data_IF_266355009381
#
_entry.id   IF_266355009381
#
_cell.length_a   1.000
_cell.length_b   1.000
_cell.length_c   1.000
_cell.angle_alpha   90.00
_cell.angle_beta   90.00
_cell.angle_gamma   90.00
#
_symmetry.space_group_name_H-M   'P 1'
#
loop_
_entity.id
_entity.type
_entity.pdbx_description
1 polymer ?
#
# COMPACT_ATOMS: atom_id res chain seq x y z
N UNK A 1 -2.18 28.20 8.27
CA UNK A 1 -3.04 26.85 9.03
C UNK A 1 -4.09 27.99 9.18
N UNK A 2 -5.19 26.90 8.60
CA UNK A 2 -6.37 27.22 9.30
C UNK A 2 -7.51 26.61 10.29
N UNK A 3 -8.06 27.30 11.13
CA UNK A 3 -9.07 26.54 12.32
C UNK A 3 -10.43 26.10 11.16
N UNK A 4 -10.05 24.69 11.34
CA UNK A 4 -11.70 23.81 10.87
C UNK A 4 -12.67 24.26 11.16
N UNK A 5 -12.64 24.83 12.50
CA UNK A 5 -14.20 25.45 12.80
C UNK A 5 -14.91 26.91 11.95
N UNK A 6 -13.81 27.42 11.32
CA UNK A 6 -13.90 28.91 10.28
C UNK A 6 -13.15 28.34 8.97
N UNK A 7 -14.08 27.50 8.24
CA UNK A 7 -13.58 27.84 6.68
C UNK A 7 -13.76 28.94 5.82
N UNK A 8 -12.50 29.42 6.55
CA UNK A 8 -12.40 30.62 5.08
C UNK A 8 -11.64 29.78 3.91
N UNK A 9 -12.65 29.84 2.62
CA UNK A 9 -12.16 29.81 1.64
C UNK A 9 -11.99 30.78 1.34
N UNK A 10 -10.61 30.75 1.05
CA UNK A 10 -10.23 31.82 -0.28
C UNK A 10 -9.94 31.71 -1.68
N UNK A 11 -10.85 31.82 -2.49
CA UNK A 11 -11.44 31.55 -3.89
C UNK A 11 -10.27 32.38 -4.59
N UNK A 12 -9.06 31.85 -5.73
CA UNK A 12 -9.09 32.75 -6.58
C UNK A 12 -9.68 33.69 -7.44
N UNK A 13 -9.98 34.95 -7.53
CA UNK A 13 -10.36 35.59 -8.43
C UNK A 13 -10.35 34.92 -10.21
N UNK A 14 -10.78 35.03 -11.21
CA UNK A 14 -10.67 34.79 -12.22
C UNK A 14 -9.87 35.86 -13.18
N UNK A 15 -9.79 36.86 -12.99
CA UNK A 15 -8.56 37.71 -13.01
C UNK A 15 -7.06 37.65 -12.63
N UNK A 16 -6.90 37.10 -12.01
CA UNK A 16 -4.95 36.50 -11.34
C UNK A 16 -5.13 35.22 -12.06
N UNK A 17 -5.37 34.53 -12.62
CA UNK A 17 -5.36 33.10 -12.92
C UNK A 17 -4.74 33.41 -14.67
N UNK A 18 -3.44 32.81 -14.49
CA UNK A 18 -1.92 33.13 -15.15
C UNK A 18 -2.15 32.00 -15.70
N UNK A 19 -2.84 30.44 -15.53
CA UNK A 19 -2.91 29.39 -15.35
C UNK A 19 -4.41 28.46 -16.05
N UNK A 20 -4.29 27.95 -16.80
CA UNK A 20 -5.63 26.78 -17.65
C UNK A 20 -5.78 25.96 -17.19
N UNK A 21 -7.16 25.16 -16.37
CA UNK A 21 -7.32 23.91 -16.11
C UNK A 21 -7.58 22.99 -17.20
N UNK A 22 -7.33 21.92 -16.99
CA UNK A 22 -6.98 20.68 -18.33
C UNK A 22 -7.17 19.51 -17.71
N UNK A 23 -8.27 18.78 -18.26
CA UNK A 23 -8.97 17.22 -18.15
C UNK A 23 -8.09 16.50 -18.99
N UNK A 24 -7.52 15.72 -18.46
CA UNK A 24 -6.50 14.37 -19.47
C UNK A 24 -8.36 13.49 -19.97
N UNK A 25 -8.85 13.07 -21.31
CA UNK A 25 -9.32 12.45 -21.36
C UNK A 25 -9.17 10.82 -21.47
N UNK A 26 -7.79 10.86 -20.95
CA UNK A 26 -7.21 9.06 -20.75
C UNK A 26 -7.47 8.63 -19.68
N UNK A 27 -7.15 9.82 -18.58
CA UNK A 27 -7.09 9.00 -16.95
C UNK A 27 -7.72 9.58 -16.36
N UNK A 28 -8.88 11.14 -16.73
CA UNK A 28 -9.51 12.49 -15.83
C UNK A 28 -8.65 12.98 -15.23
N UNK A 29 -7.34 13.40 -14.86
CA UNK A 29 -6.93 13.65 -14.27
C UNK A 29 -7.07 15.38 -14.65
N UNK A 30 -7.10 16.39 -13.55
CA UNK A 30 -7.05 17.59 -13.36
C UNK A 30 -5.81 18.13 -13.30
N UNK A 31 -5.04 18.77 -14.35
CA UNK A 31 -3.97 19.28 -14.49
C UNK A 31 -3.86 20.88 -14.56
N UNK A 32 -3.69 21.84 -13.96
CA UNK A 32 -3.36 23.30 -14.06
C UNK A 32 -2.16 23.43 -15.04
N UNK A 33 -1.71 23.83 -16.01
CA UNK A 33 -0.85 24.28 -17.20
C UNK A 33 -1.23 25.76 -17.40
N UNK A 34 0.45 26.35 -17.72
CA UNK A 34 0.41 28.01 -17.82
C UNK A 34 -0.54 28.06 -19.03
N UNK A 35 -1.11 29.30 -19.11
CA UNK A 35 -1.80 30.05 -19.98
C UNK A 35 -1.14 29.75 -21.33
N UNK A 36 0.02 29.84 -21.31
CA UNK A 36 0.89 30.06 -22.65
C UNK A 36 1.32 28.52 -23.15
N UNK A 37 0.90 27.36 -22.27
CA UNK A 37 1.43 26.05 -23.06
C UNK A 37 0.52 25.43 -23.84
N UNK A 38 1.14 25.23 -24.94
CA UNK A 38 0.49 24.75 -26.36
C UNK A 38 0.28 22.75 -25.53
N UNK A 39 -0.26 22.35 -26.27
CA UNK A 39 -0.76 20.77 -25.93
C UNK A 39 0.62 19.98 -25.66
N UNK A 40 0.43 19.94 -24.07
CA UNK A 40 1.57 18.89 -23.33
C UNK A 40 0.95 17.67 -23.16
N UNK A 41 1.37 16.23 -23.49
CA UNK A 41 1.10 15.11 -22.53
C UNK A 41 0.59 14.87 -20.85
N UNK A 42 -0.09 14.14 -20.70
CA UNK A 42 -0.36 14.02 -19.72
C UNK A 42 0.38 13.12 -19.11
N UNK A 43 1.13 13.71 -17.62
CA UNK A 43 2.46 13.00 -16.53
C UNK A 43 2.01 11.50 -16.19
N UNK A 44 0.51 11.09 -16.51
CA UNK A 44 -0.14 10.02 -15.54
C UNK A 44 -0.05 8.98 -16.51
N UNK A 45 -0.63 9.75 -17.59
CA UNK A 45 -1.00 8.50 -18.67
C UNK A 45 -0.58 8.26 -19.88
N UNK A 46 0.35 9.81 -20.28
CA UNK A 46 0.74 10.10 -21.40
C UNK A 46 -0.32 10.39 -22.89
N UNK A 47 -1.40 10.79 -22.29
CA UNK A 47 -2.35 11.01 -23.07
C UNK A 47 -2.72 12.65 -23.96
N UNK A 48 -2.66 12.61 -24.66
CA UNK A 48 -3.10 14.18 -25.08
C UNK A 48 -4.16 14.76 -24.83
N UNK A 49 -3.88 16.30 -24.22
CA UNK A 49 -4.89 17.15 -23.20
C UNK A 49 -5.88 17.83 -24.18
N UNK A 50 -6.99 18.07 -24.04
CA UNK A 50 -7.90 18.73 -24.30
C UNK A 50 -8.32 20.04 -22.99
N UNK A 51 -8.33 21.00 -22.84
CA UNK A 51 -8.72 21.85 -22.77
C UNK A 51 -9.55 22.25 -21.86
N UNK A 52 -10.31 22.01 -20.64
CA UNK A 52 -11.47 21.90 -19.79
C UNK A 52 -12.09 23.05 -19.82
N UNK A 53 -13.06 23.71 -19.49
CA UNK A 53 -13.61 24.89 -18.90
C UNK A 53 -13.07 25.32 -17.49
N UNK A 54 -12.99 26.59 -17.12
CA UNK A 54 -12.40 27.21 -16.01
C UNK A 54 -13.42 26.84 -15.01
N UNK A 55 -12.32 26.15 -14.15
CA UNK A 55 -12.41 26.03 -12.66
C UNK A 55 -12.73 27.27 -12.22
N UNK A 56 -14.21 27.51 -11.54
CA UNK A 56 -14.16 28.87 -10.77
C UNK A 56 -13.62 29.45 -9.65
N UNK A 57 -13.51 27.99 -8.38
CA UNK A 57 -13.94 28.10 -7.21
C UNK A 57 -12.71 26.57 -6.40
N UNK A 58 -11.77 26.96 -6.54
CA UNK A 58 -10.16 26.54 -5.97
C UNK A 58 -9.85 27.12 -4.64
N UNK A 59 -9.76 26.58 -3.65
CA UNK A 59 -8.51 26.78 -2.79
C UNK A 59 -7.67 26.86 -2.98
N UNK A 60 -6.87 28.26 -2.86
CA UNK A 60 -5.68 29.44 -2.67
C UNK A 60 -4.77 27.89 -1.72
N UNK A 61 -3.81 26.85 -2.67
CA UNK A 61 -2.08 26.57 -1.77
C UNK A 61 -2.01 27.54 -0.57
N UNK A 62 -1.59 26.84 0.06
CA UNK A 62 -1.10 28.03 1.38
C UNK A 62 0.71 28.01 1.65
N UNK A 63 1.00 26.74 0.87
CA UNK A 63 2.49 26.41 0.85
C UNK A 63 2.63 25.27 -0.10
N UNK A 64 3.74 25.67 -0.85
CA UNK A 64 4.86 24.56 -1.89
C UNK A 64 5.63 23.91 -1.55
N UNK A 65 6.03 23.24 -1.71
CA UNK A 65 7.58 22.30 -0.81
C UNK A 65 8.01 22.10 -2.56
N UNK A 66 9.35 23.34 -2.62
CA UNK A 66 10.17 22.89 -3.79
C UNK A 66 10.59 21.48 -4.28
N UNK A 67 10.89 21.51 -5.63
CA UNK A 67 11.79 20.69 -6.06
C UNK A 67 13.20 20.56 -5.45
N UNK A 68 13.77 19.30 -5.32
CA UNK A 68 15.23 19.68 -4.80
C UNK A 68 15.83 18.03 -5.42
N UNK A 69 15.38 17.52 -6.41
CA UNK A 69 15.77 16.47 -7.09
C UNK A 69 15.67 16.84 -8.40
N UNK A 70 16.71 17.47 -9.22
CA UNK A 70 16.72 17.73 -10.47
C UNK A 70 16.33 16.65 -12.18
N UNK A 71 16.28 16.72 -13.05
CA UNK A 71 15.69 15.82 -14.08
C UNK A 71 16.82 15.15 -14.22
N UNK A 72 17.88 15.44 -14.06
CA UNK A 72 18.66 14.41 -14.62
C UNK A 72 19.19 13.24 -13.32
N UNK A 73 19.02 14.13 -12.36
CA UNK A 73 19.10 12.89 -11.07
C UNK A 73 17.79 11.83 -10.98
N UNK A 74 16.49 12.52 -11.24
CA UNK A 74 15.62 11.78 -11.31
C UNK A 74 15.67 10.60 -12.78
N UNK A 75 16.39 11.00 -13.88
CA UNK A 75 16.48 9.43 -14.59
C UNK A 75 17.67 8.38 -13.92
N UNK A 76 18.63 9.21 -12.93
CA UNK A 76 19.70 7.89 -12.81
C UNK A 76 18.51 6.91 -11.89
N UNK A 77 18.24 7.90 -10.49
CA UNK A 77 17.29 6.90 -9.58
C UNK A 77 16.21 5.96 -10.49
N UNK A 78 15.16 6.51 -11.60
CA UNK A 78 14.90 5.46 -11.73
C UNK A 78 15.56 4.38 -12.86
N UNK A 79 16.50 4.62 -13.65
CA UNK A 79 17.41 3.83 -13.86
C UNK A 79 17.84 2.82 -12.25
N UNK A 80 18.27 3.08 -11.44
CA UNK A 80 18.71 2.49 -10.56
C UNK A 80 17.48 1.51 -9.85
N UNK A 81 15.93 1.94 -9.57
CA UNK A 81 15.27 1.53 -9.35
C UNK A 81 14.58 0.27 -9.90
N UNK A 82 14.78 0.57 -11.55
CA UNK A 82 14.32 -0.54 -13.00
C UNK A 82 15.22 -1.61 -12.54
N UNK A 83 16.67 -1.46 -12.36
CA UNK A 83 18.00 -2.11 -12.53
C UNK A 83 18.09 -3.40 -10.92
N UNK A 84 17.24 -3.03 -9.61
CA UNK A 84 16.93 -3.32 -8.89
C UNK A 84 15.43 -4.25 -8.68
N UNK A 85 14.74 -4.33 -10.04
CA UNK A 85 13.26 -5.21 -10.11
C UNK A 85 13.95 -6.74 -10.58
N UNK A 86 14.79 -7.61 -9.99
CA UNK A 86 15.10 -8.48 -10.55
C UNK A 86 13.59 -9.78 -11.34
N UNK A 87 12.98 -9.99 -10.48
CA UNK A 87 11.61 -9.83 -10.98
C UNK A 87 11.06 -9.54 -12.41
N UNK A 88 11.39 -8.34 -12.62
CA UNK A 88 10.92 -8.02 -14.03
C UNK A 88 11.30 -8.20 -15.45
N UNK A 89 10.67 -8.33 -16.18
CA UNK A 89 11.31 -9.06 -17.63
C UNK A 89 12.24 -7.84 -18.40
N UNK A 90 13.73 -8.68 -18.51
CA UNK A 90 14.56 -8.09 -19.12
C UNK A 90 14.57 -7.06 -20.17
N UNK A 91 13.37 -6.97 -20.62
CA UNK A 91 12.71 -5.88 -22.06
C UNK A 91 12.55 -4.53 -21.12
N UNK A 92 12.08 -4.59 -20.24
CA UNK A 92 11.48 -3.52 -19.23
C UNK A 92 12.70 -2.63 -19.05
N UNK A 93 14.24 -3.11 -18.88
CA UNK A 93 15.40 -1.78 -18.70
C UNK A 93 15.36 -0.97 -19.93
N UNK A 94 14.76 -0.95 -21.00
CA UNK A 94 15.17 -0.84 -22.58
C UNK A 94 13.93 0.22 -22.63
N UNK A 95 12.66 -0.21 -22.39
CA UNK A 95 11.45 0.99 -22.45
C UNK A 95 11.31 2.28 -21.58
N UNK A 96 12.57 2.01 -20.94
CA UNK A 96 13.16 4.01 -20.27
C UNK A 96 13.01 5.02 -21.23
N UNK A 97 12.56 5.97 -21.32
CA UNK A 97 12.66 7.32 -21.77
C UNK A 97 12.61 8.44 -20.62
N UNK A 98 13.68 8.95 -20.69
CA UNK A 98 13.83 9.85 -19.70
C UNK A 98 13.14 11.25 -19.84
N UNK A 99 12.37 11.57 -21.42
CA UNK A 99 11.76 12.68 -21.72
C UNK A 99 10.47 12.02 -21.28
N UNK A 100 9.94 11.18 -21.05
CA UNK A 100 8.80 10.90 -20.33
C UNK A 100 8.57 11.43 -18.65
N UNK A 101 9.42 11.17 -18.24
CA UNK A 101 9.46 11.84 -16.87
C UNK A 101 9.13 13.22 -16.57
N UNK A 102 7.67 13.73 -15.94
CA UNK A 102 7.33 14.75 -15.81
C UNK A 102 7.29 15.57 -14.47
N UNK A 103 7.69 16.68 -13.67
CA UNK A 103 7.47 16.93 -12.41
C UNK A 103 5.89 17.85 -12.97
N UNK A 104 5.72 17.21 -11.28
CA UNK A 104 4.22 17.63 -11.18
C UNK A 104 4.42 18.08 -9.70
N UNK A 105 3.45 19.20 -9.41
CA UNK A 105 2.78 19.33 -8.08
C UNK A 105 1.88 18.69 -7.65
N UNK A 106 1.63 17.83 -6.72
CA UNK A 106 0.56 17.10 -6.14
C UNK A 106 -0.16 18.12 -5.24
N UNK A 107 -1.70 18.52 -5.08
CA UNK A 107 -2.39 18.89 -3.95
C UNK A 107 -2.54 17.49 -2.89
N UNK A 108 -2.14 18.06 -1.80
CA UNK A 108 -2.36 17.73 -0.57
C UNK A 108 -3.13 18.44 0.48
N UNK A 109 -3.56 17.61 1.27
CA UNK A 109 -4.28 18.40 2.69
C UNK A 109 -3.15 18.05 3.75
N UNK A 110 -2.96 18.90 4.89
CA UNK A 110 -2.39 18.69 6.46
C UNK A 110 -3.25 18.77 7.20
N UNK A 111 -3.24 17.91 8.46
CA UNK A 111 -4.05 18.20 9.61
C UNK A 111 -3.44 18.33 10.69
N UNK A 112 -3.77 19.17 11.84
CA UNK A 112 -3.08 19.09 13.13
C UNK A 112 -4.41 18.95 14.12
N UNK A 113 -4.04 18.12 15.10
CA UNK A 113 -4.96 18.13 16.15
C UNK A 113 -4.14 17.01 17.35
N UNK A 114 -4.71 17.33 18.14
CA UNK A 114 -4.79 17.36 19.50
C UNK A 114 -5.77 16.05 20.03
N UNK A 115 -5.28 15.11 20.45
CA UNK A 115 -5.88 13.73 20.60
C UNK A 115 -6.03 13.47 22.43
N UNK A 116 -7.61 13.71 22.97
CA UNK A 116 -7.90 12.81 24.35
C UNK A 116 -8.43 11.73 24.07
N UNK A 117 -7.49 10.28 24.40
CA UNK A 117 -7.90 9.24 23.84
C UNK A 117 -8.57 8.62 25.36
N UNK A 118 -9.52 7.52 25.22
CA UNK A 118 -9.23 6.00 26.64
C UNK A 118 -9.46 5.30 25.63
N UNK A 119 -8.82 4.23 25.98
CA UNK A 119 -9.02 2.70 25.77
C UNK A 119 -9.27 1.72 26.93
N UNK A 120 -9.83 0.56 26.40
CA UNK A 120 -9.93 -0.33 27.00
C UNK A 120 -9.40 -1.73 26.42
N UNK A 121 -9.32 -2.21 26.49
CA UNK A 121 -8.56 -4.39 26.05
C UNK A 121 -8.65 -4.96 26.73
N UNK A 122 -8.23 -6.46 26.66
CA UNK A 122 -7.79 -7.23 27.17
C UNK A 122 -6.13 -7.48 27.26
N UNK A 123 -5.16 -7.56 28.28
CA UNK A 123 -4.06 -8.29 28.23
C UNK A 123 -3.95 -9.73 28.60
N UNK A 124 -2.90 -10.41 27.38
CA UNK A 124 -2.80 -12.03 27.66
C UNK A 124 -1.64 -11.81 28.74
N UNK A 125 -1.42 -12.88 29.29
CA UNK A 125 -0.01 -13.28 30.11
C UNK A 125 -0.22 -14.60 29.43
N UNK A 126 1.21 -15.07 29.43
CA UNK A 126 1.50 -16.93 28.77
C UNK A 126 2.07 -17.17 30.16
N UNK A 127 1.43 -18.56 30.11
CA UNK A 127 1.87 -19.25 30.69
C UNK A 127 2.46 -21.31 30.63
N UNK A 128 3.19 -21.44 31.17
CA UNK A 128 2.72 -22.74 30.53
C UNK A 128 2.36 -23.73 31.42
N UNK A 129 1.98 -24.78 31.11
CA UNK A 129 0.94 -25.76 31.93
C UNK A 129 1.44 -27.33 31.24
N UNK A 130 1.71 -28.25 32.29
CA UNK A 130 1.99 -29.46 31.80
C UNK A 130 0.51 -30.31 31.92
N UNK A 131 0.79 -30.78 30.85
CA UNK A 131 -0.84 -31.78 30.67
C UNK A 131 0.11 -32.96 30.45
N UNK A 132 -0.53 -34.12 31.24
CA UNK A 132 -0.52 -35.79 30.57
C UNK A 132 -1.51 -36.19 28.91
N UNK A 133 -0.84 -36.41 27.97
CA UNK A 133 -1.40 -36.42 26.63
C UNK A 133 -1.91 -38.09 26.89
N UNK A 134 -2.94 -38.32 25.76
CA UNK A 134 -3.82 -39.66 25.31
C UNK A 134 -2.76 -41.07 26.07
N UNK A 135 -1.27 -40.52 25.20
CA UNK A 135 -0.45 -42.11 25.46
C UNK A 135 0.41 -41.54 26.75
N UNK A 136 0.12 -40.68 28.11
CA UNK A 136 0.30 -40.56 29.37
C UNK A 136 1.67 -40.14 29.17
N UNK A 137 2.08 -39.64 28.37
CA UNK A 137 3.39 -38.99 28.03
C UNK A 137 2.80 -37.26 28.40
N UNK A 138 3.94 -36.65 29.16
CA UNK A 138 3.63 -34.98 29.72
C UNK A 138 3.83 -34.11 28.35
N UNK A 139 2.99 -33.41 28.30
CA UNK A 139 3.51 -32.55 27.14
C UNK A 139 3.65 -31.02 27.74
N UNK A 140 4.21 -30.38 27.51
CA UNK A 140 3.74 -28.63 27.86
C UNK A 140 3.34 -28.14 26.92
N UNK A 141 1.80 -27.72 27.30
CA UNK A 141 1.56 -26.31 26.37
C UNK A 141 1.16 -25.08 27.02
N UNK A 142 1.24 -24.27 25.93
CA UNK A 142 1.51 -22.38 26.54
C UNK A 142 -0.12 -22.15 26.27
N UNK A 143 -0.86 -21.33 27.39
CA UNK A 143 -2.24 -20.90 27.65
C UNK A 143 -2.17 -19.72 28.14
N UNK A 144 -2.68 -18.42 27.41
CA UNK A 144 -2.69 -17.16 27.51
C UNK A 144 -3.86 -17.07 28.59
N UNK A 145 -3.92 -16.41 29.92
CA UNK A 145 -4.90 -15.72 30.46
C UNK A 145 -4.70 -14.16 30.20
N UNK A 146 -6.08 -14.17 29.89
CA UNK A 146 -6.74 -12.21 29.50
C UNK A 146 -7.07 -11.71 30.71
N UNK A 147 -6.88 -10.54 30.92
CA UNK A 147 -6.76 -9.98 31.93
C UNK A 147 -7.43 -8.21 31.23
N UNK A 148 -8.81 -8.34 31.75
CA UNK A 148 -9.17 -6.41 31.29
C UNK A 148 -8.18 -5.33 31.56
N UNK A 149 -7.79 -4.95 30.80
CA UNK A 149 -7.01 -3.59 31.22
C UNK A 149 -7.87 -2.52 30.61
N UNK A 150 -7.58 -1.31 31.04
CA UNK A 150 -7.38 0.41 29.79
C UNK A 150 -6.50 0.97 30.44
N UNK A 151 -6.63 2.23 29.62
CA UNK A 151 -5.66 3.08 29.89
C UNK A 151 -5.94 4.52 29.04
N UNK A 152 -5.15 5.49 29.16
CA UNK A 152 -5.30 6.84 28.51
C UNK A 152 -4.23 7.25 27.58
N UNK A 153 -4.61 7.92 26.53
CA UNK A 153 -3.58 8.30 25.91
C UNK A 153 -3.46 9.77 25.28
N UNK A 154 -3.12 10.85 25.84
CA UNK A 154 -2.60 11.94 24.84
C UNK A 154 -1.20 11.98 23.84
N UNK A 155 -2.20 12.50 22.70
CA UNK A 155 -0.98 12.66 21.11
C UNK A 155 -1.51 13.97 20.48
N UNK A 156 -0.46 14.51 19.65
CA UNK A 156 -0.54 15.74 19.23
C UNK A 156 -0.30 15.01 18.10
N UNK A 157 -1.24 15.07 16.79
CA UNK A 157 -0.92 14.53 15.51
C UNK A 157 -0.50 15.90 15.06
N UNK A 158 0.61 15.99 14.59
CA UNK A 158 1.27 17.43 13.49
C UNK A 158 1.49 17.09 11.96
N UNK A 159 0.86 17.37 11.03
CA UNK A 159 1.14 17.57 9.81
C UNK A 159 0.95 15.96 9.52
N UNK A 160 -0.51 15.52 9.31
CA UNK A 160 -0.83 14.40 9.34
C UNK A 160 -1.27 14.97 7.80
N UNK A 161 -0.94 14.53 6.93
CA UNK A 161 -1.05 14.63 5.46
C UNK A 161 -1.76 13.52 4.68
N UNK A 162 -2.87 14.02 3.79
CA UNK A 162 -3.65 13.50 3.19
C UNK A 162 -3.61 14.15 1.13
N UNK A 163 -3.65 13.20 0.82
CA UNK A 163 -3.60 13.29 -0.91
C UNK A 163 -4.75 13.68 -1.14
N UNK A 164 -4.85 14.94 -1.85
CA UNK A 164 -5.78 15.75 -2.39
C UNK A 164 -6.35 15.55 -4.19
N UNK A 165 -5.43 13.96 -4.41
CA UNK A 165 -6.00 13.74 -6.19
C UNK A 165 -6.53 12.63 -5.94
N UNK A 166 -7.34 12.03 -6.94
CA UNK A 166 -7.75 10.76 -7.10
C UNK A 166 -7.20 10.64 -8.55
N UNK A 167 -6.30 11.34 -9.12
CA UNK A 167 -5.78 10.94 -10.39
C UNK A 167 -4.56 9.67 -10.18
N UNK A 168 -4.31 9.51 -9.14
CA UNK A 168 -3.24 8.10 -8.99
C UNK A 168 -3.93 7.40 -7.57
N UNK A 169 -3.21 6.17 -7.91
CA UNK A 169 -3.46 4.99 -6.69
C UNK A 169 -3.44 5.52 -5.53
N UNK A 170 -4.24 5.22 -4.52
CA UNK A 170 -3.78 6.19 -2.93
C UNK A 170 -2.60 5.01 -2.16
N UNK A 171 -2.20 3.74 -2.91
CA UNK A 171 -1.28 3.32 -2.30
C UNK A 171 0.12 3.78 -2.76
N UNK A 172 0.13 4.00 -3.92
CA UNK A 172 0.98 4.65 -4.46
C UNK A 172 1.77 5.37 -3.81
N UNK A 173 0.72 6.90 -3.50
CA UNK A 173 1.12 7.89 -3.10
C UNK A 173 2.03 7.64 -1.73
N UNK A 174 1.04 6.84 -0.72
CA UNK A 174 1.48 6.63 0.32
C UNK A 174 3.30 5.82 0.63
N UNK A 175 3.40 4.63 -0.90
CA UNK A 175 4.60 4.65 -0.66
C UNK A 175 5.66 5.01 -1.11
N UNK A 176 4.95 6.50 -2.09
CA UNK A 176 6.12 7.52 -2.36
C UNK A 176 6.38 8.73 -1.30
N UNK A 177 5.60 8.48 -0.30
CA UNK A 177 5.27 9.42 0.58
C UNK A 177 6.13 9.96 1.79
N UNK A 178 6.71 9.90 2.73
CA UNK A 178 6.98 10.99 3.66
C UNK A 178 7.77 12.20 3.07
N UNK A 179 7.18 13.22 3.06
CA UNK A 179 7.84 14.28 2.68
C UNK A 179 8.02 15.54 4.29
N UNK A 180 9.74 15.95 3.87
CA UNK A 180 9.93 16.95 5.10
C UNK A 180 9.32 18.27 5.20
N UNK A 181 8.13 18.25 6.06
CA UNK A 181 7.16 19.77 5.61
C UNK A 181 7.97 20.78 5.84
N UNK A 182 8.75 20.79 6.69
CA UNK A 182 9.87 21.91 7.58
C UNK A 182 10.20 22.92 6.35
N UNK A 183 10.38 22.26 5.18
CA UNK A 183 10.66 22.97 4.03
C UNK A 183 9.71 23.68 3.13
N UNK A 184 8.41 23.57 3.46
CA UNK A 184 7.02 24.22 2.86
C UNK A 184 7.29 25.24 2.81
N UNK A 185 7.42 26.63 1.70
CA UNK A 185 7.75 27.35 1.55
C UNK A 185 6.10 28.03 1.36
N UNK A 186 6.00 29.72 1.74
CA UNK A 186 4.89 30.24 0.81
C UNK A 186 4.31 30.26 -0.37
N UNK A 187 2.75 30.19 -0.49
CA UNK A 187 2.78 29.81 -2.22
C UNK A 187 2.99 30.78 -2.83
N UNK A 188 4.00 30.53 -3.95
CA UNK A 188 3.76 31.39 -4.92
C UNK A 188 3.70 30.87 -6.75
N UNK A 189 2.98 31.60 -7.51
CA UNK A 189 2.86 30.81 -8.57
C UNK A 189 4.19 30.71 -9.63
N UNK A 190 4.95 31.35 -9.08
CA UNK A 190 6.41 31.25 -9.69
C UNK A 190 6.98 29.51 -9.78
N UNK A 191 6.96 28.88 -8.45
CA UNK A 191 7.75 27.56 -8.35
C UNK A 191 7.34 26.96 -9.44
N UNK A 192 5.84 26.86 -10.07
CA UNK A 192 4.79 26.18 -11.30
C UNK A 192 6.07 26.27 -12.43
N UNK A 193 6.53 27.11 -12.48
CA UNK A 193 7.22 27.45 -13.75
C UNK A 193 8.24 26.65 -14.24
N UNK A 194 8.07 25.64 -15.60
CA UNK A 194 8.40 24.18 -15.93
C UNK A 194 7.80 23.13 -15.28
N UNK A 195 6.97 23.54 -14.60
CA UNK A 195 6.01 22.01 -13.73
C UNK A 195 4.80 22.15 -13.96
N UNK A 196 4.09 20.80 -13.88
CA UNK A 196 2.49 21.07 -13.79
C UNK A 196 2.48 21.11 -12.56
N UNK A 197 0.76 21.39 -12.28
CA UNK A 197 0.30 21.02 -11.34
C UNK A 197 -0.87 20.97 -10.93
N UNK A 198 -1.66 19.79 -10.15
CA UNK A 198 -2.62 19.37 -10.51
C UNK A 198 -3.75 20.22 -9.46
N UNK A 199 -5.22 20.35 -9.40
CA UNK A 199 -6.19 20.67 -8.54
C UNK A 199 -6.46 19.80 -7.95
N UNK A 200 -6.80 19.96 -7.06
CA UNK A 200 -7.25 18.85 -5.50
C UNK A 200 -9.05 18.39 -6.30
N UNK A 201 -8.96 17.51 -6.09
CA UNK A 201 -10.51 16.23 -6.35
C UNK A 201 -11.08 16.06 -5.89
N UNK A 202 -10.19 15.57 -4.26
CA UNK A 202 -10.79 15.59 -2.85
C UNK A 202 -10.87 16.40 -1.73
N UNK A 203 -12.01 17.19 -1.82
CA UNK A 203 -12.13 18.03 -1.17
C UNK A 203 -11.90 17.86 0.45
N UNK A 204 -12.04 19.15 1.31
CA UNK A 204 -11.33 19.17 2.36
C UNK A 204 -11.85 18.72 3.42
N UNK A 205 -13.82 18.11 3.29
CA UNK A 205 -14.42 17.34 4.69
C UNK A 205 -14.39 15.74 4.56
N UNK A 206 -14.07 15.52 2.72
CA UNK A 206 -13.60 13.65 2.21
C UNK A 206 -12.04 13.80 3.07
N UNK A 207 -11.22 14.37 2.64
CA UNK A 207 -9.99 14.79 3.38
C UNK A 207 -9.76 14.90 5.02
N UNK A 208 -10.48 15.42 5.69
CA UNK A 208 -10.76 15.50 7.16
C UNK A 208 -10.99 14.64 7.88
N UNK A 209 -12.03 13.39 6.93
CA UNK A 209 -12.69 12.36 7.47
C UNK A 209 -11.66 11.28 7.42
N UNK A 210 -10.82 11.48 6.21
CA UNK A 210 -9.51 10.26 6.06
C UNK A 210 -8.87 10.46 7.10
N UNK A 211 -8.23 11.92 7.32
CA UNK A 211 -7.37 12.27 8.29
C UNK A 211 -7.40 11.42 9.65
N UNK A 212 -8.97 11.93 10.36
CA UNK A 212 -9.30 11.12 11.26
C UNK A 212 -9.37 9.52 11.61
N UNK A 213 -9.82 9.21 10.01
CA UNK A 213 -9.27 7.52 10.60
C UNK A 213 -7.55 7.21 10.65
N UNK A 214 -7.39 7.98 10.35
CA UNK A 214 -5.47 7.57 9.82
C UNK A 214 -5.35 7.75 11.75
N UNK A 215 -6.02 8.97 12.40
CA UNK A 215 -5.58 9.20 13.69
C UNK A 215 -6.12 8.52 14.78
N UNK A 216 -7.33 7.58 14.37
CA UNK A 216 -7.99 6.97 15.17
C UNK A 216 -7.30 5.41 15.10
N UNK A 217 -6.55 4.73 13.69
CA UNK A 217 -5.89 3.68 13.78
C UNK A 217 -4.46 3.80 14.03
N UNK A 218 -4.35 5.26 14.26
CA UNK A 218 -2.77 5.73 15.25
C UNK A 218 -2.77 5.27 17.04
N UNK A 219 -4.12 5.77 17.01
CA UNK A 219 -4.10 6.29 18.66
C UNK A 219 -4.89 3.87 18.91
N UNK A 220 -5.32 3.41 18.04
CA UNK A 220 -5.51 1.92 18.60
C UNK A 220 -3.91 1.32 18.53
N UNK A 221 -3.31 1.26 17.82
CA UNK A 221 -1.96 0.84 17.53
C UNK A 221 -1.18 1.82 18.82
N UNK A 222 -1.23 2.84 19.34
CA UNK A 222 -0.63 3.65 20.52
C UNK A 222 -1.12 2.54 21.67
N UNK A 223 -2.72 2.26 21.82
CA UNK A 223 -3.56 1.64 23.29
C UNK A 223 -2.60 -0.11 22.62
N UNK A 224 -2.37 -1.17 21.65
CA UNK A 224 -2.22 -2.03 21.69
C UNK A 224 -0.37 -2.03 22.52
N UNK A 225 0.18 -0.77 21.72
CA UNK A 225 1.38 -0.90 22.56
C UNK A 225 1.46 -0.58 23.61
N UNK A 226 0.60 0.03 24.01
CA UNK A 226 0.50 0.45 25.63
C UNK A 226 -0.10 -0.77 26.97
N UNK A 227 -0.75 -1.81 26.39
CA UNK A 227 -1.19 -2.91 26.80
C UNK A 227 0.03 -3.86 26.67
N UNK A 228 0.83 -4.01 25.72
CA UNK A 228 1.94 -4.69 25.32
C UNK A 228 3.26 -4.25 25.98
N UNK A 229 3.72 -3.11 26.70
CA UNK A 229 4.10 -2.91 28.20
C UNK A 229 4.39 -4.17 29.14
N UNK A 230 2.83 -4.33 29.24
CA UNK A 230 2.77 -5.12 30.63
C UNK A 230 1.96 -6.32 30.33
N UNK A 231 1.58 -6.84 29.12
CA UNK A 231 1.53 -8.02 28.85
C UNK A 231 1.87 -8.69 27.64
N UNK A 232 1.56 -10.04 27.34
CA UNK A 232 2.59 -10.81 26.33
C UNK A 232 1.79 -10.48 24.71
N UNK A 233 0.76 -10.41 25.21
CA UNK A 233 -0.90 -10.35 24.23
C UNK A 233 -1.85 -9.24 24.22
N UNK A 234 -2.32 -8.78 23.18
CA UNK A 234 -3.84 -8.00 23.44
C UNK A 234 -4.86 -8.39 22.57
N UNK A 235 -5.10 -8.39 22.91
CA UNK A 235 -7.30 -8.29 21.97
C UNK A 235 -8.04 -7.37 22.53
N UNK A 236 -8.86 -7.25 21.58
CA UNK A 236 -9.94 -6.55 22.14
C UNK A 236 -9.74 -5.10 22.17
N UNK A 237 -8.91 -4.19 21.68
CA UNK A 237 -8.88 -3.12 21.36
C UNK A 237 -9.80 -2.32 21.19
N UNK A 238 -10.33 -1.21 21.85
CA UNK A 238 -11.33 -0.24 21.65
C UNK A 238 -10.93 1.22 22.31
N UNK A 239 -11.07 2.14 21.25
CA UNK A 239 -10.47 3.05 21.50
C UNK A 239 -11.76 4.78 21.75
N UNK A 240 -11.68 5.22 22.12
CA UNK A 240 -12.13 6.45 22.19
C UNK A 240 -11.83 8.04 22.24
N UNK A 241 -11.48 8.47 21.18
CA UNK A 241 -10.75 9.58 21.30
C UNK A 241 -11.69 10.91 21.67
N UNK A 242 -11.15 12.38 21.59
CA UNK A 242 -12.05 13.05 21.44
C UNK A 242 -10.67 14.18 21.12
N UNK A 243 -11.18 15.13 20.31
CA UNK A 243 -10.19 15.79 19.38
C UNK A 243 -10.63 17.57 19.06
N UNK A 244 -9.45 18.39 19.71
CA UNK A 244 -9.29 19.82 20.05
C UNK A 244 -7.97 20.44 18.80
N UNK A 245 -8.41 22.07 18.66
CA UNK A 245 -7.07 22.59 18.26
C UNK A 245 -7.17 21.72 16.61
N UNK A 246 -7.83 21.78 16.07
CA UNK A 246 -7.84 20.96 14.84
C UNK A 246 -7.62 21.89 13.12
N UNK A 247 -6.52 22.27 13.24
CA UNK A 247 -5.90 22.97 11.77
C UNK A 247 -5.85 22.40 10.59
N UNK A 248 -6.12 22.48 9.33
CA UNK A 248 -5.50 22.42 8.04
C UNK A 248 -4.94 23.62 7.27
N UNK A 249 -4.19 22.59 6.44
CA UNK A 249 -3.23 23.44 5.46
C UNK A 249 -3.26 23.29 3.84
N UNK A 250 -3.52 23.83 2.97
CA UNK A 250 -3.61 23.23 1.78
C UNK A 250 -2.51 23.36 1.05
N UNK A 251 -1.55 22.11 0.96
CA UNK A 251 0.17 22.35 0.57
C UNK A 251 0.53 21.44 -1.14
N UNK A 252 1.40 22.02 -1.63
CA UNK A 252 1.80 21.69 -2.95
C UNK A 252 3.27 20.45 -3.20
N UNK A 253 2.99 19.41 -3.26
CA UNK A 253 4.14 18.31 -3.14
C UNK A 253 4.95 17.96 -4.46
N UNK A 254 6.14 17.78 -4.69
CA UNK A 254 6.80 17.62 -5.97
C UNK A 254 7.12 16.05 -5.88
N UNK A 255 6.28 15.63 -7.16
CA UNK A 255 6.59 14.52 -7.26
C UNK A 255 6.85 14.53 -9.11
N UNK A 256 7.60 13.54 -9.53
CA UNK A 256 7.68 13.30 -10.96
C UNK A 256 7.18 12.01 -10.93
N UNK A 257 6.50 12.59 -11.88
CA UNK A 257 5.19 11.19 -12.63
C UNK A 257 5.81 10.55 -14.00
N UNK A 258 5.69 9.19 -14.31
CA UNK A 258 5.63 8.58 -15.51
C UNK A 258 5.11 7.49 -15.65
N UNK A 259 4.43 7.05 -16.87
CA UNK A 259 3.76 5.76 -16.91
C UNK A 259 4.68 5.62 -18.10
N UNK A 260 4.61 4.25 -18.41
CA UNK A 260 4.72 2.86 -19.39
C UNK A 260 4.31 2.02 -19.37
N UNK A 261 3.50 1.74 -21.21
CA UNK A 261 2.53 0.24 -21.42
C UNK A 261 3.93 -0.57 -21.30
N UNK A 262 3.43 -1.53 -21.09
CA UNK A 262 3.86 -3.21 -21.10
C UNK A 262 2.95 -4.43 -21.30
N UNK A 263 2.55 -5.05 -22.68
CA UNK A 263 2.15 -5.87 -22.86
C UNK A 263 0.30 -5.07 -22.82
N UNK A 264 0.14 -4.47 -22.96
CA UNK A 264 -1.14 -3.41 -23.15
C UNK A 264 -1.46 -3.23 -21.73
N UNK A 265 -0.81 -3.53 -20.49
CA UNK A 265 -0.99 -2.79 -19.01
C UNK A 265 -0.83 -1.36 -19.27
N UNK A 266 -1.04 -0.82 -18.79
CA UNK A 266 -0.17 0.68 -18.29
C UNK A 266 0.14 0.13 -16.61
N UNK A 267 1.49 0.78 -16.39
CA UNK A 267 2.28 0.68 -15.31
C UNK A 267 2.72 2.85 -14.67
N UNK A 268 2.48 2.78 -13.47
CA UNK A 268 2.85 4.04 -12.93
C UNK A 268 4.06 4.11 -12.16
N UNK A 269 4.79 5.04 -12.04
CA UNK A 269 5.96 5.61 -11.38
C UNK A 269 5.99 6.65 -10.92
N UNK A 270 6.30 6.81 -9.64
CA UNK A 270 6.59 8.05 -9.09
C UNK A 270 7.98 8.59 -8.03
N UNK A 271 8.10 9.22 -8.32
CA UNK A 271 9.81 9.83 -7.53
C UNK A 271 9.23 10.87 -6.78
N UNK A 272 9.84 10.73 -5.73
CA UNK A 272 9.60 11.99 -4.67
C UNK A 272 10.43 12.96 -4.84
N UNK A 273 10.11 14.19 -5.38
CA UNK A 273 11.01 15.47 -5.61
C UNK A 273 11.32 15.79 -4.74
N UNK A 274 11.13 15.63 -3.26
CA UNK A 274 12.38 15.97 -2.59
C UNK A 274 13.34 15.28 -1.72
N UNK A 275 12.82 13.95 -1.71
CA UNK A 275 13.91 12.93 -1.30
C UNK A 275 14.42 11.92 -2.25
N UNK A 276 13.57 12.14 -3.48
CA UNK A 276 14.48 10.72 -4.43
C UNK A 276 13.86 9.29 -4.27
N UNK A 277 13.65 9.20 -3.56
CA UNK A 277 12.56 7.78 -3.44
C UNK A 277 11.44 7.66 -5.12
N UNK A 278 11.58 6.64 -5.20
CA UNK A 278 11.65 5.57 -6.65
C UNK A 278 10.34 4.76 -5.72
N UNK A 279 9.08 5.11 -6.30
CA UNK A 279 7.98 3.53 -5.94
C UNK A 279 7.16 3.82 -7.53
N UNK A 280 6.93 2.63 -7.53
CA UNK A 280 6.09 2.31 -8.90
C UNK A 280 5.68 0.76 -8.74
N UNK A 281 4.36 0.74 -9.62
CA UNK A 281 3.98 -0.45 -9.97
C UNK A 281 5.24 -1.07 -11.31
N UNK A 282 5.49 -2.22 -11.79
CA UNK A 282 5.74 -3.09 -12.83
C UNK A 282 5.72 -4.26 -12.89
N UNK A 283 5.50 -4.73 -14.14
CA UNK A 283 5.21 -6.22 -14.41
C UNK A 283 5.64 -7.16 -13.72
N UNK A 284 5.81 -8.78 -13.53
CA UNK A 284 6.71 -9.71 -12.77
C UNK A 284 6.43 -10.73 -14.06
N UNK A 285 7.82 -10.85 -14.43
CA UNK A 285 7.91 -12.05 -15.52
C UNK A 285 7.54 -13.45 -15.23
N UNK A 286 6.59 -13.79 -15.71
CA UNK A 286 5.79 -15.55 -15.16
C UNK A 286 6.74 -16.32 -15.64
N UNK A 287 8.15 -16.33 -16.29
CA UNK A 287 9.00 -17.27 -16.53
C UNK A 287 9.78 -17.31 -15.10
N UNK A 288 9.88 -16.77 -14.70
CA UNK A 288 10.74 -16.13 -13.24
C UNK A 288 10.30 -16.83 -12.09
N UNK A 289 8.98 -16.68 -12.13
CA UNK A 289 8.09 -16.98 -11.44
C UNK A 289 7.85 -18.58 -11.53
N UNK A 290 7.35 -19.37 -12.65
CA UNK A 290 7.90 -20.29 -12.59
C UNK A 290 8.69 -21.16 -12.14
N UNK A 291 10.10 -20.36 -12.83
CA UNK A 291 11.05 -21.05 -12.51
C UNK A 291 11.42 -21.16 -10.73
N UNK A 292 10.95 -19.78 -10.27
CA UNK A 292 11.28 -20.36 -8.55
C UNK A 292 10.13 -20.98 -8.10
N UNK A 293 9.23 -21.38 -8.04
CA UNK A 293 8.19 -22.48 -7.97
C UNK A 293 8.86 -23.92 -8.48
N UNK A 294 9.71 -24.02 -9.23
CA UNK A 294 10.32 -25.39 -9.88
C UNK A 294 11.24 -25.50 -9.28
N UNK A 295 12.15 -24.44 -8.67
CA UNK A 295 12.83 -24.33 -7.77
C UNK A 295 12.81 -25.22 -5.96
N UNK A 296 11.82 -24.26 -5.73
CA UNK A 296 11.15 -24.49 -3.99
C UNK A 296 10.91 -26.01 -4.44
N UNK A 297 10.13 -26.69 -5.37
CA UNK A 297 9.54 -27.67 -5.55
C UNK A 297 10.99 -28.74 -5.28
N UNK A 298 12.00 -28.64 -6.38
CA UNK A 298 12.73 -29.56 -6.20
C UNK A 298 13.91 -29.39 -5.11
N UNK A 299 13.79 -28.18 -4.16
CA UNK A 299 14.03 -28.41 -2.12
C UNK A 299 13.32 -29.06 -2.05
N UNK A 300 12.05 -29.25 -1.50
CA UNK A 300 11.14 -30.04 -0.90
C UNK A 300 11.17 -31.28 -1.47
N UNK A 301 11.42 -32.24 -2.64
CA UNK A 301 11.83 -32.95 -3.28
C UNK A 301 13.09 -33.61 -2.58
N UNK A 302 14.50 -32.78 -2.65
CA UNK A 302 15.77 -33.29 -1.85
C UNK A 302 15.02 -33.30 -0.65
N UNK A 303 14.83 -32.42 0.47
CA UNK A 303 14.68 -32.82 1.82
C UNK A 303 13.92 -34.04 1.69
N UNK A 304 12.62 -34.35 0.96
CA UNK A 304 11.88 -35.30 0.78
C UNK A 304 13.05 -37.08 0.47
N UNK A 305 13.81 -37.03 0.06
CA UNK A 305 14.48 -38.04 -0.61
C UNK A 305 15.53 -38.33 0.85
N UNK A 306 16.08 -37.24 1.59
CA UNK A 306 17.01 -37.44 2.24
C UNK A 306 16.14 -37.68 3.27
N UNK A 307 15.02 -37.57 3.99
CA UNK A 307 14.50 -37.76 5.03
C UNK A 307 13.68 -39.44 4.85
N UNK A 308 13.59 -39.81 3.53
CA UNK A 308 12.85 -40.84 3.34
C UNK A 308 14.54 -42.04 3.09
N UNK A 309 15.12 -41.65 2.72
CA UNK A 309 17.06 -42.17 2.11
C UNK A 309 17.80 -43.27 3.98
N UNK A 310 16.81 -42.32 4.64
CA UNK A 310 17.33 -43.11 6.27
C UNK A 310 17.23 -44.59 6.88
N UNK A 311 16.13 -45.49 6.52
CA UNK A 311 15.74 -46.28 6.73
C UNK A 311 15.71 -48.10 6.01
N UNK A 312 16.80 -47.72 5.12
CA UNK A 312 17.32 -49.31 4.56
C UNK A 312 18.59 -49.63 4.66
N UNK A 313 19.16 -49.57 5.67
CA UNK A 313 20.55 -50.67 5.98
C UNK A 313 20.41 -51.56 7.62
N UNK A 314 19.45 -52.04 7.54
CA UNK A 314 20.01 -53.37 8.21
C UNK A 314 18.56 -54.24 8.67
N UNK A 315 18.56 -54.73 7.58
CA UNK A 315 18.00 -56.51 7.62
C UNK A 315 18.81 -58.14 6.61
N UNK A 316 19.59 -58.08 7.14
CA UNK A 316 20.80 -59.51 6.93
C UNK A 316 19.50 -60.60 6.40
N UNK A 317 19.89 -61.19 5.35
CA UNK A 317 19.76 -62.10 4.85
C UNK A 317 19.42 -63.54 6.24
N UNK A 318 18.27 -63.96 5.94
CA UNK A 318 17.85 -65.50 6.48
C UNK A 318 17.12 -65.63 5.37
N UNK A 319 18.02 -66.89 4.77
CA UNK A 319 16.79 -67.69 3.72
C UNK A 319 16.29 -68.28 4.69
N UNK A 320 14.48 -68.40 3.72
CA UNK A 320 13.50 -69.51 4.22
C UNK A 320 13.25 -70.18 2.81
N UNK A 321 13.31 -71.70 3.40
CA UNK A 321 12.99 -72.66 2.41
C UNK A 321 11.72 -72.52 1.42
N UNK A 322 11.63 -72.25 0.12
CA UNK A 322 10.55 -73.37 -0.84
C UNK A 322 9.47 -73.97 -0.44
N UNK A 323 8.39 -73.22 -0.08
CA UNK A 323 7.17 -74.46 -0.45
C UNK A 323 5.72 -74.29 -0.97
N UNK A 324 5.99 -74.65 -2.15
CA UNK A 324 4.75 -74.56 -2.65
C UNK A 324 3.53 -74.86 -2.62
N UNK A 325 2.43 -73.81 -2.47
CA UNK A 325 1.21 -74.34 -2.42
C UNK A 325 0.29 -73.31 -4.01
N UNK A 326 -0.26 -74.09 -4.16
CA UNK A 326 -1.32 -73.71 -5.69
C UNK A 326 -2.49 -73.57 -5.17
N UNK A 327 -3.20 -72.36 -6.04
CA UNK A 327 -4.11 -72.24 -6.47
C UNK A 327 -5.52 -71.60 -5.45
N UNK A 328 -6.26 -70.61 -5.96
CA UNK A 328 -7.52 -70.73 -6.60
C UNK A 328 -7.64 -68.87 -6.38
N UNK A 329 -7.98 -68.98 -7.81
CA UNK A 329 -9.46 -67.23 -8.52
C UNK A 329 -10.22 -67.69 -7.80
N UNK A 330 -11.16 -66.88 -7.10
CA UNK A 330 -12.30 -66.43 -7.00
C UNK A 330 -12.47 -65.22 -7.49
N UNK A 331 -13.50 -64.62 -8.25
CA UNK A 331 -14.41 -63.67 -8.88
C UNK A 331 -15.14 -62.62 -7.71
N UNK A 332 -15.19 -61.54 -8.02
CA UNK A 332 -16.16 -60.18 -8.06
C UNK A 332 -15.78 -59.58 -6.76
N UNK A 333 -16.23 -58.41 -7.13
CA UNK A 333 -17.21 -57.35 -7.12
C UNK A 333 -16.48 -56.00 -7.52
N UNK A 334 -17.28 -55.07 -8.41
CA UNK A 334 -17.10 -53.98 -8.67
C UNK A 334 -18.01 -53.40 -7.59
N UNK A 335 -17.78 -52.50 -7.01
CA UNK A 335 -18.20 -51.15 -6.32
C UNK A 335 -17.65 -49.73 -6.68
N UNK A 336 -18.59 -49.22 -7.24
CA UNK A 336 -18.17 -47.70 -7.83
C UNK A 336 -18.72 -46.91 -6.99
N UNK A 337 -17.16 -46.26 -6.82
CA UNK A 337 -17.49 -44.73 -5.73
C UNK A 337 -17.04 -43.79 -6.35
N UNK A 338 -18.62 -43.03 -6.60
CA UNK A 338 -18.59 -41.71 -7.06
C UNK A 338 -18.26 -40.61 -6.21
N UNK A 339 -17.13 -40.10 -6.98
CA UNK A 339 -16.56 -38.85 -6.08
C UNK A 339 -17.36 -37.59 -6.50
N UNK A 340 -17.87 -37.52 -5.11
CA UNK A 340 -18.30 -35.90 -5.29
C UNK A 340 -17.28 -34.99 -5.29
N UNK A 341 -17.26 -34.14 -6.32
CA UNK A 341 -16.28 -32.78 -6.41
C UNK A 341 -17.08 -31.89 -5.15
N UNK A 342 -16.86 -31.16 -4.29
CA UNK A 342 -16.85 -30.51 -3.31
C UNK A 342 -16.18 -29.30 -4.06
N UNK A 343 -16.72 -28.67 -4.90
CA UNK A 343 -16.43 -26.83 -4.82
C UNK A 343 -16.06 -25.89 -3.29
N UNK A 344 -14.77 -25.87 -3.01
CA UNK A 344 -14.93 -25.38 -2.47
C UNK A 344 -13.76 -23.72 -2.73
N UNK A 345 -15.27 -23.13 -2.73
CA UNK A 345 -14.82 -21.30 -3.47
C UNK A 345 -13.75 -20.85 -2.42
N UNK A 346 -12.37 -20.37 -2.99
CA UNK A 346 -11.59 -19.70 -2.44
C UNK A 346 -12.13 -18.44 -2.48
N UNK A 347 -12.27 -17.92 -1.00
CA UNK A 347 -13.00 -16.50 -0.80
C UNK A 347 -11.79 -15.53 -0.75
N UNK A 348 -11.93 -14.56 -2.16
CA UNK A 348 -11.04 -13.96 -2.14
C UNK A 348 -11.72 -12.19 -1.73
N UNK A 349 -10.61 -11.86 -0.62
CA UNK A 349 -10.58 -10.49 0.31
C UNK A 349 -11.37 -9.32 -1.08
N UNK A 350 -12.29 -9.39 -1.24
CA UNK A 350 -12.87 -8.24 -1.62
C UNK A 350 -14.01 -7.54 -0.75
N UNK A 351 -13.31 -7.36 0.10
CA UNK A 351 -14.83 -6.06 1.32
C UNK A 351 -13.97 -4.75 1.58
N UNK A 352 -14.39 -4.01 0.35
CA UNK A 352 -14.60 -2.62 0.40
C UNK A 352 -15.41 -1.94 -0.49
N UNK A 353 -16.15 -2.46 -1.66
CA UNK A 353 -17.19 -1.50 -2.63
C UNK A 353 -18.22 -2.27 -2.96
N UNK A 354 -19.64 -1.79 -1.51
CA UNK A 354 -20.65 -1.74 -1.96
C UNK A 354 -21.55 -1.83 -0.39
N UNK A 355 -21.69 -0.52 0.05
CA UNK A 355 -22.91 -0.46 0.85
C UNK A 355 -22.76 1.53 1.19
N UNK A 356 -22.95 1.87 0.40
CA UNK A 356 -23.85 3.32 1.00
C UNK A 356 -25.10 3.13 -0.29
N UNK A 357 -26.26 3.27 0.39
CA UNK A 357 -27.49 3.77 0.02
C UNK A 357 -27.56 5.21 -0.20
N UNK A 358 -28.50 5.76 -1.33
CA UNK A 358 -28.88 6.58 -1.96
C UNK A 358 -29.24 8.14 -0.81
#
# INVERSE_FOLDING_TARGET
>A
EHSLTRHAMQTITASEKKSQTMICKGCGAKIEVAANSTATSCPYCGSKYVLADKQEDAIIPDGVLPFQIDRNRVGELFRKWLKGRWMAPGELKHLYQQEKLQGIYLPYWTFDAKADARYTAQGGRRRTVTRKGPDGKTVQETVVDWYPTSGSIRHFFDDVLIPASKSLKRNLLDRVGSFGLTQVASYSPEYFSGYNAEVYTVDLDDAHSDARQYMEFNLEEMARQDVLRRYDEVRGVSVRASYSDETYKHVMLPVYATAYTYKGKKYHVLINGQSGRVEGDYPKSPAKIIAIILGILAVIFLIYLFSTGGDDCYYGMRAVPTESVLLTADSKAEESITLQEENEEAETWDYLADSLPM
#
